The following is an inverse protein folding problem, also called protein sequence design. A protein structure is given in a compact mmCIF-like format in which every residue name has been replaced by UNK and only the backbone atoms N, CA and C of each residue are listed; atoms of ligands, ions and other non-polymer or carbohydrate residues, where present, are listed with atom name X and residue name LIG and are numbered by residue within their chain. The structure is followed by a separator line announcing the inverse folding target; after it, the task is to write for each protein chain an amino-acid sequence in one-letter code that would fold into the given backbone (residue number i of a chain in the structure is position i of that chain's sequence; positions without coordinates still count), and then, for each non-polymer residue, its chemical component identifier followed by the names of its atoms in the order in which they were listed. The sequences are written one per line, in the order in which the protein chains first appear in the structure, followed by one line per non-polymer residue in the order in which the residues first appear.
data_IF_532390008294
#
_entry.id   IF_532390008294
#
_cell.length_a   1.000
_cell.length_b   1.000
_cell.length_c   1.000
_cell.angle_alpha   90.00
_cell.angle_beta   90.00
_cell.angle_gamma   90.00
#
_symmetry.space_group_name_H-M   'P 1'
#
loop_
_entity.id
_entity.type
_entity.pdbx_description
1 polymer ?
#
# COMPACT_ATOMS: atom_id res chain seq x y z
N UNK A 1 40.64 -7.98 17.13
CA UNK A 1 39.96 -9.10 16.16
C UNK A 1 38.25 -9.35 16.88
N UNK A 2 37.78 -7.99 17.52
CA UNK A 2 36.36 -7.98 17.91
C UNK A 2 35.75 -6.97 17.50
N UNK A 3 36.21 -6.07 16.97
CA UNK A 3 35.56 -4.75 16.47
C UNK A 3 34.33 -5.01 15.10
N UNK A 4 36.10 -5.55 14.33
CA UNK A 4 35.39 -5.60 12.66
C UNK A 4 34.37 -6.94 12.01
N UNK A 5 34.03 -7.72 13.10
CA UNK A 5 32.63 -8.53 12.90
C UNK A 5 31.36 -8.03 13.51
N UNK A 6 31.51 -6.37 14.56
CA UNK A 6 30.33 -6.20 14.85
C UNK A 6 29.93 -5.19 14.23
N UNK A 7 30.97 -4.83 13.42
CA UNK A 7 30.63 -3.50 12.23
C UNK A 7 29.91 -4.29 10.97
N UNK A 8 30.51 -5.60 10.72
CA UNK A 8 30.24 -6.26 9.60
C UNK A 8 28.56 -6.71 9.90
N UNK A 9 28.39 -7.25 11.31
CA UNK A 9 26.68 -7.43 11.89
C UNK A 9 25.93 -6.40 11.67
N UNK A 10 26.41 -5.58 11.98
CA UNK A 10 24.91 -3.98 11.68
C UNK A 10 25.26 -3.52 10.45
N UNK A 11 26.19 -3.50 10.12
CA UNK A 11 25.95 -3.16 8.05
C UNK A 11 24.76 -4.00 7.86
N UNK A 12 24.96 -5.43 7.72
CA UNK A 12 24.22 -6.51 7.11
C UNK A 12 22.74 -5.82 7.75
N UNK A 13 22.47 -5.90 9.47
CA UNK A 13 21.16 -5.59 9.36
C UNK A 13 20.51 -4.62 8.66
N UNK A 14 21.51 -3.45 8.75
CA UNK A 14 21.00 -2.40 8.22
C UNK A 14 20.10 -2.41 6.63
N UNK A 15 21.57 -3.29 6.07
CA UNK A 15 20.59 -3.78 4.39
C UNK A 15 19.45 -4.43 4.34
N UNK A 16 19.38 -5.20 5.45
CA UNK A 16 18.07 -6.36 5.52
C UNK A 16 17.29 -5.56 5.92
N UNK A 17 16.97 -4.61 6.89
CA UNK A 17 15.76 -3.71 7.11
C UNK A 17 15.55 -2.70 5.55
N UNK A 18 16.80 -2.21 5.09
CA UNK A 18 16.43 -0.97 3.74
C UNK A 18 15.90 -2.39 2.96
N UNK A 19 16.37 -3.21 2.74
CA UNK A 19 15.38 -4.65 1.72
C UNK A 19 14.09 -4.84 1.56
N UNK A 20 13.30 -4.93 2.98
CA UNK A 20 11.92 -5.22 3.47
C UNK A 20 10.92 -4.07 2.95
N UNK A 21 11.40 -2.50 3.11
CA UNK A 21 10.60 -2.17 2.69
C UNK A 21 10.48 -1.53 1.26
N UNK A 22 11.32 -2.24 0.65
CA UNK A 22 11.19 -1.42 -0.94
C UNK A 22 10.17 -2.57 -1.87
N UNK A 23 9.24 -3.57 -0.69
CA UNK A 23 8.70 -4.10 -1.56
C UNK A 23 7.18 -4.01 -1.03
N UNK A 24 7.02 -2.78 -1.04
CA UNK A 24 5.14 -2.21 -0.68
C UNK A 24 4.84 -1.44 -1.88
N UNK A 25 4.99 -1.61 -2.63
CA UNK A 25 4.95 -0.88 -3.83
C UNK A 25 4.03 -1.47 -5.03
N UNK A 26 3.05 -2.40 -4.68
CA UNK A 26 2.98 -3.23 -6.23
C UNK A 26 1.21 -3.08 -6.02
N UNK A 27 0.98 -3.35 -4.80
CA UNK A 27 -0.88 -3.31 -4.45
C UNK A 27 -1.65 -2.54 -4.27
N UNK A 28 -1.38 -1.39 -5.31
CA UNK A 28 -2.66 -0.32 -5.63
C UNK A 28 -3.19 0.19 -6.22
N UNK A 29 -4.46 0.11 -6.33
CA UNK A 29 -5.23 0.05 -7.35
C UNK A 29 -5.00 1.28 -8.67
N UNK A 30 -4.79 1.48 -9.97
CA UNK A 30 -4.63 2.12 -10.48
C UNK A 30 -4.86 3.73 -10.70
N UNK A 31 -6.44 4.19 -9.92
CA UNK A 31 -7.19 5.23 -9.92
C UNK A 31 -7.72 5.18 -8.49
N UNK A 32 -7.70 5.99 -8.26
CA UNK A 32 -9.32 5.97 -6.71
C UNK A 32 -9.38 7.36 -6.55
N UNK A 33 -10.27 8.00 -6.56
CA UNK A 33 -11.32 9.12 -5.92
C UNK A 33 -10.86 9.49 -4.71
N UNK A 34 -10.71 8.89 -3.85
CA UNK A 34 -10.89 9.16 -2.32
C UNK A 34 -10.07 8.75 -1.75
N UNK A 35 -8.40 8.82 -1.88
CA UNK A 35 -7.43 8.42 -0.98
C UNK A 35 -7.40 9.23 0.49
N UNK A 36 -6.77 8.37 1.16
CA UNK A 36 -6.20 8.62 2.61
C UNK A 36 -5.12 8.46 3.11
N UNK A 37 -4.59 9.90 3.35
CA UNK A 37 -3.42 9.43 3.84
C UNK A 37 -2.87 9.63 5.72
N UNK A 38 -2.32 8.40 5.93
CA UNK A 38 -1.89 8.14 7.45
C UNK A 38 -0.67 7.57 6.95
N UNK A 39 0.01 8.55 8.32
CA UNK A 39 1.67 7.88 9.00
C UNK A 39 2.63 7.78 7.98
N UNK A 40 2.50 7.92 6.54
CA UNK A 40 3.44 7.90 5.30
C UNK A 40 3.02 6.63 4.28
N UNK A 41 1.30 5.89 4.53
CA UNK A 41 0.92 5.55 3.41
C UNK A 41 -0.70 5.87 3.38
N UNK A 42 -0.59 5.66 1.58
CA UNK A 42 -1.93 6.04 0.77
C UNK A 42 -2.60 5.04 0.82
N UNK A 43 -4.38 5.01 1.37
CA UNK A 43 -4.87 3.98 1.45
C UNK A 43 -6.18 4.72 0.24
N UNK A 44 -6.54 3.60 -0.60
CA UNK A 44 -7.78 4.09 -1.24
C UNK A 44 -9.37 3.95 -0.52
N UNK A 45 -10.29 4.40 -0.50
CA UNK A 45 -11.37 4.45 0.22
C UNK A 45 -12.22 4.43 -0.38
N UNK A 46 -12.05 4.31 -2.04
CA UNK A 46 -13.40 4.00 -2.64
C UNK A 46 -14.03 2.87 -2.68
N UNK A 47 -15.02 2.93 -2.67
CA UNK A 47 -16.56 1.44 -2.44
C UNK A 47 -16.78 1.12 -3.75
N UNK A 48 -17.16 -0.15 -4.48
CA UNK A 48 -17.20 -0.56 -5.33
C UNK A 48 -18.18 -1.62 -5.73
N UNK A 49 -18.55 -1.65 -6.53
CA UNK A 49 -19.48 -3.22 -6.42
C UNK A 49 -18.36 -4.49 -7.57
N UNK A 50 -17.27 -3.91 -7.31
CA UNK A 50 -15.53 -5.37 -7.41
C UNK A 50 -14.89 -4.82 -6.75
N UNK A 51 -14.07 -5.24 -6.41
CA UNK A 51 -12.57 -4.85 -6.08
C UNK A 51 -11.76 -3.79 -7.36
N UNK A 52 -11.47 -2.95 -7.10
CA UNK A 52 -10.47 -2.33 -8.03
C UNK A 52 -9.36 -3.40 -8.45
N UNK A 53 -8.54 -3.06 -9.66
CA UNK A 53 -8.04 -3.77 -10.47
C UNK A 53 -6.64 -3.00 -10.26
N UNK A 54 -5.59 -3.67 -9.11
CA UNK A 54 -4.35 -3.61 -8.90
C UNK A 54 -4.06 -3.51 -7.00
N UNK A 55 -5.53 -3.92 -6.97
CA UNK A 55 -5.75 -4.29 -5.37
C UNK A 55 -5.57 -5.69 -4.94
N UNK A 56 -4.65 -6.42 -3.86
CA UNK A 56 -4.97 -7.59 -4.23
C UNK A 56 -5.93 -8.13 -2.68
N UNK A 57 -5.72 -7.31 -1.36
CA UNK A 57 -6.38 -7.33 -0.56
C UNK A 57 -7.70 -6.34 -0.92
N UNK A 58 -9.12 -7.49 -0.32
CA UNK A 58 -10.52 -6.71 -0.98
C UNK A 58 -11.18 -6.97 0.15
N UNK A 59 -11.76 -5.83 1.00
CA UNK A 59 -12.60 -6.21 2.28
C UNK A 59 -14.25 -6.00 1.96
N UNK A 60 -14.97 -6.56 2.29
CA UNK A 60 -16.37 -5.83 2.11
C UNK A 60 -16.91 -5.26 3.04
N UNK A 61 -17.35 -3.73 2.54
CA UNK A 61 -17.35 -2.63 3.40
C UNK A 61 -18.90 -2.51 3.62
N UNK A 62 -20.04 -2.97 2.64
CA UNK A 62 -21.40 -3.30 2.78
C UNK A 62 -22.18 -4.25 2.06
N UNK A 63 -22.74 -4.96 3.10
CA UNK A 63 -23.46 -6.64 2.54
C UNK A 63 -24.93 -6.12 2.01
N UNK A 64 -25.23 -4.90 2.10
CA UNK A 64 -27.05 -4.52 1.81
C UNK A 64 -27.29 -3.43 2.02
N UNK A 65 -27.77 -2.48 0.52
CA UNK A 65 -28.58 -3.71 -0.29
C UNK A 65 -27.79 -4.18 -1.48
N UNK A 66 -26.82 -3.47 -1.67
CA UNK A 66 -25.89 -4.33 -2.19
C UNK A 66 -24.37 -4.13 -1.96
N UNK A 67 -24.19 -5.62 -2.18
CA UNK A 67 -22.66 -5.82 -1.70
C UNK A 67 -21.28 -5.02 -2.17
N UNK A 68 -20.77 -4.25 -1.74
CA UNK A 68 -19.51 -3.74 -1.94
C UNK A 68 -18.41 -4.12 -1.55
N UNK A 69 -17.31 -3.31 -2.31
CA UNK A 69 -16.04 -3.74 -1.96
C UNK A 69 -15.28 -2.44 -2.01
N UNK A 70 -13.98 -2.15 -0.84
CA UNK A 70 -12.94 -1.29 -1.16
C UNK A 70 -11.72 -2.02 -0.34
N UNK A 71 -10.74 -1.39 -1.42
CA UNK A 71 -9.27 -1.82 -1.06
C UNK A 71 -8.82 -1.84 0.30
N UNK A 72 -8.20 -2.97 0.81
CA UNK A 72 -7.51 -3.02 2.32
C UNK A 72 -5.58 -2.89 1.97
N UNK A 73 -5.85 -2.85 1.01
CA UNK A 73 -3.89 -2.71 0.73
C UNK A 73 -3.98 -1.10 0.65
N UNK A 74 -2.56 -0.80 1.24
CA UNK A 74 -2.23 0.18 0.59
C UNK A 74 -0.32 0.54 0.20
N UNK A 75 -0.53 1.99 -0.01
CA UNK A 75 0.93 2.16 -0.74
C UNK A 75 1.66 3.16 0.37
N UNK A 76 3.26 3.47 0.12
CA UNK A 76 4.02 4.26 0.92
C UNK A 76 3.66 5.62 0.12
N UNK A 77 3.30 7.09 1.10
CA UNK A 77 3.13 7.98 0.71
C UNK A 77 4.79 9.06 0.42
N UNK A 78 4.87 7.97 -1.17
CA UNK A 78 6.19 8.62 -2.05
C UNK A 78 6.11 9.78 -2.95
N UNK A 79 5.05 10.74 -2.70
CA UNK A 79 4.69 12.33 -3.37
C UNK A 79 4.07 11.82 -4.38
N UNK A 80 3.59 10.55 -4.73
CA UNK A 80 3.01 10.44 -6.32
C UNK A 80 1.70 10.86 -5.96
N UNK A 81 0.47 11.19 -6.55
CA UNK A 81 -0.82 12.39 -6.28
C UNK A 81 -1.57 11.31 -6.81
N UNK A 82 -3.03 11.43 -5.68
CA UNK A 82 -3.81 10.24 -6.17
C UNK A 82 -4.46 10.27 -7.65
N UNK A 83 -4.33 9.38 -8.62
CA UNK A 83 -5.04 9.53 -9.33
C UNK A 83 -6.63 9.35 -9.24
N UNK A 84 -7.52 10.33 -10.48
CA UNK A 84 -8.85 9.99 -10.22
C UNK A 84 -9.43 9.14 -11.12
N UNK A 85 -10.51 8.59 -10.78
CA UNK A 85 -10.74 7.47 -11.47
C UNK A 85 -11.56 8.17 -12.63
N UNK A 86 -11.38 7.82 -14.29
CA UNK A 86 -12.25 8.07 -15.07
C UNK A 86 -13.26 7.56 -15.04
N UNK A 87 -14.82 8.52 -14.93
CA UNK A 87 -16.00 8.22 -15.20
C UNK A 87 -16.63 8.03 -16.67
N UNK A 88 -16.42 7.02 -16.69
CA UNK A 88 -17.18 6.43 -18.73
C UNK A 88 -18.78 6.12 -18.58
#
# INVERSE_FOLDING_TARGET
MKSSTLVVILILQAVLVMGILSQANAEFPKCCDNCRFFSGAVVCDDAGPKCRDGCVNCRVVQTSPKKTFRCADARADDGTPCKPCKKH
#
